data_IF_565764006960
#
_entry.id   IF_565764006960
#
_cell.length_a   1.000
_cell.length_b   1.000
_cell.length_c   1.000
_cell.angle_alpha   90.00
_cell.angle_beta   90.00
_cell.angle_gamma   90.00
#
_symmetry.space_group_name_H-M   'P 1'
#
loop_
_entity.id
_entity.type
_entity.pdbx_description
1 polymer ?
#
# COMPACT_ATOMS: atom_id res chain seq x y z
N UNK A 1 4.31 19.57 -18.60
CA UNK A 1 3.09 19.43 -18.48
C UNK A 1 2.38 18.96 -19.91
N UNK A 2 2.34 17.59 -19.97
CA UNK A 2 2.55 16.73 -21.27
C UNK A 2 0.88 17.90 -21.93
N UNK A 3 0.07 17.82 -21.09
CA UNK A 3 -1.18 18.72 -22.02
C UNK A 3 -1.04 19.66 -22.47
N UNK A 4 -0.32 20.69 -22.08
CA UNK A 4 0.01 21.98 -22.89
C UNK A 4 0.74 21.56 -24.08
N UNK A 5 1.75 20.65 -23.81
CA UNK A 5 2.68 20.41 -24.98
C UNK A 5 1.65 19.73 -26.40
N UNK A 6 0.40 18.91 -26.02
CA UNK A 6 -0.22 18.09 -27.19
C UNK A 6 -0.97 19.08 -27.47
N UNK A 7 -0.98 20.55 -26.89
CA UNK A 7 -2.49 21.79 -27.51
C UNK A 7 -1.42 22.60 -28.45
N UNK A 8 0.50 22.59 -28.46
CA UNK A 8 0.82 23.79 -28.90
C UNK A 8 0.93 23.27 -30.59
N UNK A 9 0.85 24.28 -31.31
CA UNK A 9 0.75 24.50 -32.86
C UNK A 9 1.94 23.41 -33.48
N UNK A 10 3.26 23.19 -32.97
CA UNK A 10 4.45 22.81 -33.53
C UNK A 10 4.17 21.34 -33.10
N UNK A 11 3.13 20.50 -32.52
CA UNK A 11 3.12 19.06 -32.29
C UNK A 11 3.08 18.58 -33.47
N UNK A 12 3.64 17.14 -33.53
CA UNK A 12 3.86 16.46 -34.82
C UNK A 12 2.43 15.66 -34.69
N UNK A 13 2.23 15.75 -35.86
CA UNK A 13 0.56 15.10 -36.53
C UNK A 13 0.63 13.38 -36.64
N UNK A 14 1.90 13.18 -36.48
CA UNK A 14 1.57 11.06 -35.68
C UNK A 14 1.38 11.21 -33.96
N UNK A 15 1.57 12.40 -33.04
CA UNK A 15 2.00 12.58 -31.64
C UNK A 15 0.20 13.13 -31.72
N UNK A 16 -0.30 13.71 -32.21
CA UNK A 16 -2.20 14.44 -32.27
C UNK A 16 -2.76 13.00 -32.63
N UNK A 17 -2.17 12.18 -33.86
CA UNK A 17 -3.06 10.69 -34.06
C UNK A 17 -3.14 9.69 -32.74
N UNK A 18 -2.06 9.65 -32.12
CA UNK A 18 -1.75 8.46 -31.29
C UNK A 18 -2.73 9.37 -29.52
N UNK A 19 -2.79 10.84 -29.65
CA UNK A 19 -3.66 11.03 -28.70
C UNK A 19 -4.86 11.24 -28.74
N UNK A 20 -5.55 11.57 -30.06
CA UNK A 20 -7.14 10.76 -30.74
C UNK A 20 -7.32 9.31 -30.49
N UNK A 21 -6.25 8.20 -30.87
CA UNK A 21 -6.75 6.97 -30.52
C UNK A 21 -6.85 6.62 -28.95
N UNK A 22 -5.81 7.14 -28.40
CA UNK A 22 -5.63 7.54 -27.04
C UNK A 22 -6.86 7.56 -26.23
N UNK A 23 -7.45 8.78 -26.39
CA UNK A 23 -8.79 9.64 -26.10
C UNK A 23 -9.99 8.58 -26.42
N UNK A 24 -10.25 8.35 -27.86
CA UNK A 24 -10.76 7.43 -28.08
C UNK A 24 -10.65 5.40 -27.21
N UNK A 25 -9.49 5.34 -27.37
CA UNK A 25 -9.80 4.17 -26.39
C UNK A 25 -10.09 4.24 -24.91
N UNK A 26 -9.57 5.28 -24.02
CA UNK A 26 -9.81 5.52 -22.50
C UNK A 26 -10.32 6.77 -22.16
N UNK A 27 -11.53 6.86 -23.18
CA UNK A 27 -12.49 8.18 -22.67
C UNK A 27 -12.25 8.84 -21.00
N UNK A 28 -11.79 9.68 -21.19
CA UNK A 28 -12.09 10.66 -19.79
C UNK A 28 -13.09 10.71 -19.05
N UNK A 29 -12.72 10.23 -17.70
CA UNK A 29 -14.29 10.26 -16.84
C UNK A 29 -14.73 11.66 -16.34
N UNK A 30 -14.23 12.30 -16.94
CA UNK A 30 -14.99 13.64 -16.99
C UNK A 30 -15.78 13.97 -18.99
N UNK A 31 -15.91 13.35 -19.29
CA UNK A 31 -16.53 13.09 -21.04
C UNK A 31 -18.00 13.67 -20.73
N UNK A 32 -18.74 14.58 -20.75
CA UNK A 32 -19.77 14.93 -20.29
C UNK A 32 -20.77 13.98 -21.44
N UNK A 33 -21.63 13.22 -21.38
CA UNK A 33 -22.59 12.50 -21.63
C UNK A 33 -23.88 12.39 -20.72
N UNK A 34 -24.71 13.28 -20.98
CA UNK A 34 -26.04 13.44 -20.58
C UNK A 34 -27.02 11.94 -20.95
N UNK A 35 -26.30 10.74 -20.14
CA UNK A 35 -27.22 10.01 -19.35
C UNK A 35 -26.02 8.45 -18.66
N UNK A 36 -26.82 8.72 -17.42
CA UNK A 36 -26.23 7.52 -16.39
C UNK A 36 -25.14 8.54 -15.75
N UNK A 37 -26.43 8.15 -14.30
CA UNK A 37 -24.77 8.93 -12.90
C UNK A 37 -23.41 8.06 -12.92
N UNK A 38 -22.29 9.17 -13.53
CA UNK A 38 -21.35 8.30 -13.50
C UNK A 38 -20.93 7.82 -12.04
N UNK A 39 -21.33 6.41 -11.36
CA UNK A 39 -21.08 6.01 -10.56
C UNK A 39 -19.23 5.31 -10.37
N UNK A 40 -18.72 6.22 -9.91
CA UNK A 40 -17.40 5.72 -9.26
C UNK A 40 -16.93 4.79 -8.94
N UNK A 41 -17.09 3.55 -10.09
CA UNK A 41 -16.83 2.34 -10.04
C UNK A 41 -14.92 2.27 -9.94
N UNK A 42 -15.09 2.89 -8.19
CA UNK A 42 -13.42 2.26 -7.76
C UNK A 42 -13.42 1.08 -7.87
N UNK A 43 -12.44 0.41 -8.53
CA UNK A 43 -12.55 -1.17 -8.54
C UNK A 43 -11.90 -1.52 -7.34
N UNK A 44 -12.60 -3.21 -7.26
CA UNK A 44 -12.28 -3.74 -5.79
C UNK A 44 -11.24 -3.42 -5.41
N UNK A 45 -9.85 -3.55 -6.11
CA UNK A 45 -8.18 -3.05 -5.31
C UNK A 45 -8.25 -1.38 -5.62
N UNK A 46 -6.85 -0.94 -4.89
CA UNK A 46 -6.63 0.10 -4.39
C UNK A 46 -4.94 -0.43 -4.93
N UNK A 47 -4.28 0.48 -5.64
CA UNK A 47 -2.55 0.93 -5.28
C UNK A 47 -2.46 1.48 -3.88
N UNK A 48 -2.90 2.51 -3.50
CA UNK A 48 -3.10 3.64 -2.04
C UNK A 48 -3.84 3.17 -1.85
N UNK A 49 -3.50 3.41 -0.18
CA UNK A 49 -4.49 4.14 0.93
C UNK A 49 -3.87 5.07 1.71
N UNK A 50 -4.20 6.51 2.06
CA UNK A 50 -4.01 7.11 2.85
C UNK A 50 -4.78 6.94 4.03
N UNK A 51 -4.05 7.23 5.61
CA UNK A 51 -4.49 7.08 6.66
C UNK A 51 -3.31 7.79 7.53
N UNK A 52 -3.90 8.53 8.39
CA UNK A 52 -3.05 9.61 9.31
C UNK A 52 -1.32 10.42 8.60
N UNK A 53 -2.09 11.03 7.06
CA UNK A 53 -1.50 11.66 6.70
C UNK A 53 -0.22 10.56 5.88
N UNK A 54 0.11 9.52 6.35
CA UNK A 54 1.20 8.29 5.59
C UNK A 54 -0.51 7.74 4.53
N UNK A 55 0.82 7.13 3.66
CA UNK A 55 0.38 6.51 2.08
C UNK A 55 1.30 5.59 2.64
N UNK A 56 0.04 4.08 2.60
CA UNK A 56 0.30 2.69 2.47
C UNK A 56 0.02 2.04 1.02
N UNK A 57 1.13 1.31 0.59
CA UNK A 57 0.42 0.28 -0.55
C UNK A 57 1.03 -1.12 -0.48
N UNK A 58 0.40 -1.82 -1.62
CA UNK A 58 1.12 -3.19 -1.68
C UNK A 58 2.27 -3.57 -1.85
N UNK A 59 3.14 -4.12 -1.50
CA UNK A 59 4.71 -4.78 -1.97
C UNK A 59 4.44 -5.08 -3.47
N UNK A 60 3.86 -5.26 -4.48
CA UNK A 60 3.80 -5.17 -5.46
C UNK A 60 3.91 -3.68 -6.39
N UNK A 61 3.70 -3.38 -5.67
CA UNK A 61 3.11 -1.59 -6.06
C UNK A 61 4.46 -0.38 -5.84
N UNK A 62 4.88 -0.77 -4.36
CA UNK A 62 5.64 0.38 -3.86
C UNK A 62 6.20 -0.35 -2.14
N UNK A 63 7.47 -1.30 -2.42
CA UNK A 63 7.84 -1.72 -1.09
C UNK A 63 8.17 -1.27 0.10
N UNK A 64 8.62 0.37 -0.24
CA UNK A 64 8.79 0.86 0.78
C UNK A 64 7.98 1.44 1.97
N UNK A 65 6.42 1.53 0.71
CA UNK A 65 5.29 1.75 1.97
C UNK A 65 4.36 0.68 2.39
N UNK A 66 4.91 -0.84 2.01
CA UNK A 66 4.10 -1.72 2.66
C UNK A 66 4.11 -2.13 4.03
N UNK A 67 5.82 -1.89 4.37
CA UNK A 67 6.10 -2.32 5.78
C UNK A 67 5.35 -1.79 6.77
N UNK A 68 4.64 -2.52 7.99
CA UNK A 68 3.96 -1.56 8.71
C UNK A 68 3.89 -2.67 10.19
N UNK A 69 3.82 -2.22 11.11
CA UNK A 69 3.11 -2.10 12.43
C UNK A 69 1.91 -2.42 12.59
N UNK A 70 1.20 -3.52 12.84
CA UNK A 70 -0.28 -3.74 13.36
C UNK A 70 -1.25 -4.77 14.26
N UNK A 71 -2.07 -4.42 14.30
CA UNK A 71 -2.29 -5.96 15.57
C UNK A 71 -3.39 -6.42 14.73
N UNK A 72 -2.68 -8.30 14.56
CA UNK A 72 -3.74 -9.03 13.67
C UNK A 72 -5.70 -9.05 14.23
N UNK A 73 -5.55 -8.81 15.91
CA UNK A 73 -6.77 -9.27 16.47
C UNK A 73 -6.50 -8.34 17.27
N UNK A 74 -7.65 -7.64 18.09
CA UNK A 74 -7.65 -7.03 19.28
C UNK A 74 -7.09 -7.02 20.36
N UNK A 75 -7.30 -8.50 20.78
CA UNK A 75 -6.25 -9.08 21.39
C UNK A 75 -4.92 -9.51 21.61
N UNK A 76 -4.36 -9.24 20.89
CA UNK A 76 -2.79 -10.03 19.98
C UNK A 76 -1.98 -8.12 20.02
N UNK A 77 -0.89 -8.89 20.50
CA UNK A 77 0.01 -7.95 20.53
C UNK A 77 0.59 -7.84 18.86
N UNK A 78 0.67 -6.46 19.12
CA UNK A 78 1.63 -5.47 17.60
C UNK A 78 2.53 -6.82 17.09
N UNK A 79 2.16 -7.01 15.50
CA UNK A 79 3.19 -7.54 15.11
C UNK A 79 3.58 -6.91 13.46
N UNK A 80 5.30 -7.22 13.09
CA UNK A 80 5.19 -6.70 12.07
C UNK A 80 4.63 -7.29 10.84
N UNK A 81 4.20 -6.26 9.73
CA UNK A 81 4.04 -7.28 8.19
C UNK A 81 4.29 -6.66 7.42
N UNK A 82 3.54 -7.09 5.91
CA UNK A 82 3.66 -6.34 4.73
C UNK A 82 2.72 -6.51 3.87
N UNK A 83 1.71 -5.34 3.87
CA UNK A 83 0.85 -5.74 3.15
C UNK A 83 1.10 -6.04 1.09
N UNK A 84 -0.26 -6.71 1.35
CA UNK A 84 0.15 -7.49 -0.01
C UNK A 84 -0.82 -6.92 -0.75
N UNK A 85 -2.21 -6.52 -0.55
CA UNK A 85 -2.86 -6.07 -1.32
C UNK A 85 -4.19 -5.10 -0.32
N UNK A 86 -4.88 -3.95 -0.92
CA UNK A 86 -5.53 -2.87 -0.72
C UNK A 86 -6.99 -3.09 -1.30
N UNK A 87 -7.99 -2.98 -0.38
CA UNK A 87 -9.18 -3.84 -1.40
C UNK A 87 -10.08 -2.63 -0.94
N UNK A 88 -11.76 -1.98 -1.66
CA UNK A 88 -12.43 -1.69 -1.14
C UNK A 88 -13.82 -2.61 -0.74
N UNK A 89 -14.03 -2.00 0.69
CA UNK A 89 -15.48 -2.67 0.84
C UNK A 89 -16.67 -1.83 0.60
N UNK A 90 -17.38 -2.90 -0.03
CA UNK A 90 -19.12 -2.11 -0.96
C UNK A 90 -19.92 -3.15 0.15
N UNK A 91 -20.80 -2.16 0.66
CA UNK A 91 -21.84 -2.37 1.15
C UNK A 91 -22.95 -1.67 0.39
N UNK A 92 -24.07 -2.42 -0.20
CA UNK A 92 -25.29 -2.02 -1.27
C UNK A 92 -24.80 -1.49 -2.06
N UNK A 93 -23.88 -1.78 -3.14
CA UNK A 93 -23.00 -1.21 -4.04
C UNK A 93 -22.44 0.55 -3.74
N UNK A 94 -22.33 0.67 -2.30
CA UNK A 94 -21.51 1.52 -2.41
C UNK A 94 -19.72 1.40 -1.13
N UNK A 95 -19.03 2.34 -1.22
CA UNK A 95 -17.52 1.47 -0.91
C UNK A 95 -17.65 2.19 0.48
N UNK A 96 -18.17 1.21 1.62
CA UNK A 96 -18.03 1.54 3.24
C UNK A 96 -16.79 1.57 3.79
N UNK A 97 -15.46 1.16 2.91
CA UNK A 97 -14.47 1.23 3.98
C UNK A 97 -13.39 0.37 2.98
N UNK A 98 -12.12 0.48 3.72
CA UNK A 98 -10.83 -0.41 2.96
C UNK A 98 -10.58 -1.57 4.04
N UNK A 99 -10.15 -2.53 3.30
CA UNK A 99 -9.07 -3.43 4.16
C UNK A 99 -7.63 -3.57 3.18
N UNK A 100 -6.82 -4.21 4.46
CA UNK A 100 -5.29 -4.46 4.30
C UNK A 100 -5.71 -5.89 4.60
N UNK A 101 -5.18 -6.55 3.22
CA UNK A 101 -4.48 -8.14 3.66
C UNK A 101 -2.94 -8.14 4.08
N UNK A 102 -2.36 -8.45 4.93
CA UNK A 102 -1.38 -8.39 5.65
C UNK A 102 -0.60 -9.75 5.97
N UNK A 103 0.11 -9.96 5.49
CA UNK A 103 1.09 -11.08 6.01
C UNK A 103 1.79 -10.67 6.86
N UNK A 104 2.19 -11.29 8.45
CA UNK A 104 2.91 -11.17 9.39
C UNK A 104 4.54 -11.71 8.89
N UNK A 105 5.69 -11.12 9.03
CA UNK A 105 6.84 -11.60 9.47
C UNK A 105 6.72 -12.78 10.06
N UNK A 106 7.72 -13.72 9.93
CA UNK A 106 8.04 -14.90 10.67
C UNK A 106 8.91 -13.99 12.01
N UNK A 107 8.73 -14.34 12.96
CA UNK A 107 9.11 -13.66 14.45
C UNK A 107 10.74 -14.35 14.54
N UNK A 108 11.61 -13.84 14.78
CA UNK A 108 12.86 -14.68 14.89
C UNK A 108 12.84 -15.32 15.75
N UNK A 109 13.82 -16.43 15.64
CA UNK A 109 13.71 -17.74 16.44
C UNK A 109 14.12 -17.87 17.59
N UNK A 110 13.74 -17.65 19.31
CA UNK A 110 13.98 -18.32 20.49
C UNK A 110 15.94 -18.51 20.64
N UNK A 111 16.34 -19.38 19.62
CA UNK A 111 17.72 -19.53 19.77
C UNK A 111 18.87 -18.45 19.60
N UNK A 112 18.38 -17.50 18.74
CA UNK A 112 18.79 -16.31 17.87
C UNK A 112 18.45 -14.89 18.68
N UNK A 113 19.75 -14.31 18.84
CA UNK A 113 19.55 -13.01 19.54
C UNK A 113 19.67 -11.82 18.78
N UNK A 114 18.39 -11.13 19.13
CA UNK A 114 18.30 -9.70 18.34
C UNK A 114 19.19 -8.69 18.99
N UNK A 115 19.87 -8.19 17.95
CA UNK A 115 20.95 -7.38 18.49
C UNK A 115 20.49 -5.82 18.86
N UNK A 116 18.74 -5.61 18.65
CA UNK A 116 18.40 -4.47 18.67
C UNK A 116 17.76 -4.22 19.98
N UNK A 117 17.64 -5.26 21.00
CA UNK A 117 17.08 -4.82 22.35
C UNK A 117 17.95 -4.32 22.91
N UNK A 118 19.34 -4.09 22.77
CA UNK A 118 20.05 -3.26 22.99
C UNK A 118 20.17 -1.88 23.02
N UNK A 119 18.93 -1.15 22.00
CA UNK A 119 19.14 -0.03 21.20
C UNK A 119 17.64 0.36 20.98
N UNK A 120 16.82 0.34 22.16
CA UNK A 120 15.12 0.66 22.73
C UNK A 120 15.12 2.03 21.80
N UNK A 121 15.54 2.95 21.79
CA UNK A 121 15.43 4.13 21.35
C UNK A 121 15.48 4.15 19.42
N UNK A 122 15.71 2.97 19.14
CA UNK A 122 15.69 3.03 17.69
C UNK A 122 14.68 2.12 17.27
N UNK A 123 13.49 2.22 18.41
CA UNK A 123 12.46 1.29 18.00
C UNK A 123 12.40 -0.19 16.97
N UNK A 124 13.50 -0.34 17.21
CA UNK A 124 13.72 -1.86 16.05
C UNK A 124 13.85 -3.21 16.49
N UNK A 125 13.26 -4.06 15.73
CA UNK A 125 13.20 -5.52 16.18
C UNK A 125 13.26 -6.34 15.41
N UNK A 126 14.52 -7.33 15.47
CA UNK A 126 14.72 -8.06 14.12
C UNK A 126 13.54 -9.44 13.59
N UNK A 127 13.17 -9.43 12.82
CA UNK A 127 12.67 -10.68 12.69
C UNK A 127 13.08 -11.55 11.33
N UNK A 128 12.78 -13.04 10.92
CA UNK A 128 13.06 -13.34 9.63
C UNK A 128 12.18 -12.98 8.91
N UNK A 129 13.29 -12.82 7.85
CA UNK A 129 12.98 -12.59 6.64
C UNK A 129 12.01 -13.00 5.39
N UNK A 130 11.34 -13.82 5.87
CA UNK A 130 10.28 -15.00 5.47
C UNK A 130 8.90 -14.35 6.15
N UNK A 131 7.67 -14.16 5.35
CA UNK A 131 6.60 -13.58 5.41
C UNK A 131 5.64 -15.43 6.06
N UNK A 132 4.87 -15.07 6.84
CA UNK A 132 3.90 -16.13 7.04
C UNK A 132 2.87 -16.33 5.70
N UNK A 133 2.25 -17.89 5.60
CA UNK A 133 1.94 -18.14 4.26
C UNK A 133 -0.01 -17.51 4.60
N UNK A 134 -0.29 -17.31 5.77
CA UNK A 134 -1.35 -16.75 6.49
C UNK A 134 -1.78 -15.08 6.12
N UNK A 135 -2.60 -15.02 5.24
CA UNK A 135 -2.93 -13.34 5.26
C UNK A 135 -3.49 -12.97 6.62
N UNK A 136 -3.41 -11.84 7.38
CA UNK A 136 -4.77 -11.15 8.07
C UNK A 136 -5.30 -10.13 7.72
N UNK A 137 -6.72 -9.92 7.80
CA UNK A 137 -7.28 -9.42 7.00
C UNK A 137 -7.64 -8.18 8.08
N UNK A 138 -7.13 -6.79 7.95
CA UNK A 138 -7.57 -5.67 9.03
C UNK A 138 -8.01 -4.77 8.47
N UNK A 139 -8.39 -4.30 9.16
CA UNK A 139 -8.92 -2.35 8.83
C UNK A 139 -7.45 -1.26 8.92
N UNK A 140 -7.38 -0.27 8.60
CA UNK A 140 -6.70 0.80 9.05
C UNK A 140 -6.18 1.51 10.18
N UNK A 141 -7.73 1.23 10.89
CA UNK A 141 -7.35 1.56 13.13
C UNK A 141 -6.59 0.43 13.33
N UNK A 142 -6.62 -0.58 13.06
CA UNK A 142 -5.80 -2.11 13.05
C UNK A 142 -4.52 -1.65 12.74
N UNK A 143 -4.25 -0.41 12.39
CA UNK A 143 -2.15 -0.20 12.08
C UNK A 143 -1.87 0.85 12.93
N UNK A 144 -0.67 0.39 13.91
CA UNK A 144 -0.01 0.56 14.82
C UNK A 144 1.08 1.91 14.46
N UNK A 145 1.74 1.14 13.55
CA UNK A 145 2.72 2.59 12.81
C UNK A 145 3.30 2.17 11.05
N UNK A 146 3.57 2.87 10.37
CA UNK A 146 4.30 2.84 9.40
C UNK A 146 6.00 2.53 9.93
N UNK A 147 6.63 1.26 8.97
CA UNK A 147 7.52 0.81 9.69
C UNK A 147 8.67 0.79 8.04
N UNK A 148 9.95 0.78 8.34
CA UNK A 148 11.42 0.47 6.94
C UNK A 148 11.47 -0.86 7.76
N UNK A 149 11.90 -1.68 6.52
CA UNK A 149 12.46 -2.92 6.32
C UNK A 149 13.95 -2.50 5.74
N UNK A 150 14.87 -3.61 6.72
CA UNK A 150 16.21 -3.58 5.93
C UNK A 150 16.55 -5.02 6.33
N UNK A 151 16.81 -5.53 4.69
CA UNK A 151 17.44 -7.47 4.66
C UNK A 151 18.54 -7.44 5.39
N UNK A 152 19.48 -8.25 6.10
CA UNK A 152 20.71 -8.21 6.29
C UNK A 152 21.09 -9.95 6.59
N UNK A 153 22.18 -10.54 6.84
CA UNK A 153 22.48 -11.88 6.80
C UNK A 153 21.94 -12.31 7.20
N UNK A 154 21.62 -14.07 7.22
CA UNK A 154 21.18 -14.96 7.68
C UNK A 154 19.78 -15.14 7.36
N UNK A 155 18.96 -14.77 6.41
CA UNK A 155 17.70 -14.56 6.16
C UNK A 155 16.86 -13.30 7.20
N UNK A 156 17.39 -12.78 8.03
CA UNK A 156 16.91 -11.91 8.97
C UNK A 156 16.73 -10.19 8.31
N UNK A 157 15.69 -9.82 8.98
CA UNK A 157 15.29 -8.63 8.85
C UNK A 157 15.34 -7.84 10.10
N UNK A 158 15.96 -6.39 10.09
CA UNK A 158 15.13 -5.35 10.84
C UNK A 158 14.07 -4.59 10.65
N UNK A 159 13.21 -4.66 11.20
CA UNK A 159 12.23 -3.58 10.92
C UNK A 159 12.32 -2.38 12.09
N UNK A 160 12.06 -1.22 11.86
CA UNK A 160 12.20 0.55 12.16
C UNK A 160 10.35 0.50 12.37
N UNK A 161 10.23 0.91 13.10
CA UNK A 161 9.38 2.14 13.60
C UNK A 161 9.72 3.44 13.26
N UNK A 162 8.33 3.91 11.64
CA UNK A 162 8.29 5.39 11.62
C UNK A 162 7.89 6.48 11.79
N UNK A 163 6.45 6.05 12.99
CA UNK A 163 5.89 6.95 13.66
C UNK A 163 6.75 7.14 14.35
N UNK A 164 6.61 8.48 14.70
CA UNK A 164 7.14 9.81 15.38
C UNK A 164 6.29 9.70 17.03
N UNK A 165 6.83 9.91 18.25
CA UNK A 165 6.25 10.20 19.71
C UNK A 165 5.40 11.43 19.76
#
# INVERSE_FOLDING_TARGET
NLRRWLRHPDCPEAVRQLKILFDKCFVPANATSETKEFIKMKGTHRAYAKFDGIYFSPSATHAGNASIIYRPTPSEAPVAGQIQRIENVFTDGQNSGIRLHVRSYVRLAKSLYDPFVRYPHLQATTYSSILKDTEDDIGLDDIIAHAARYDYSHGRSVIVNLSRD
#
